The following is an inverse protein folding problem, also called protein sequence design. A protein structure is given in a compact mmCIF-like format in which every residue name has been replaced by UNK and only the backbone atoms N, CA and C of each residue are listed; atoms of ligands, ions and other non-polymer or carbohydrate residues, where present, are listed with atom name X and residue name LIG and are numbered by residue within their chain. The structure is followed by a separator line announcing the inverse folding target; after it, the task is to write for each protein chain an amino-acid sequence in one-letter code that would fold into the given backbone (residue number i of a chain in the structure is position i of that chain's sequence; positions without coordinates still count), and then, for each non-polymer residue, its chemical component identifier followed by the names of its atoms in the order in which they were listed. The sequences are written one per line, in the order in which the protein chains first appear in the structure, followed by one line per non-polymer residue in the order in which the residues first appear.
data_IF_570577337900
#
_entry.id   IF_570577337900
#
_cell.length_a   1.000
_cell.length_b   1.000
_cell.length_c   1.000
_cell.angle_alpha   90.00
_cell.angle_beta   90.00
_cell.angle_gamma   90.00
#
_symmetry.space_group_name_H-M   'P 1'
#
loop_
_entity.id
_entity.type
_entity.pdbx_description
1 polymer ?
#
# COMPACT_ATOMS: atom_id res chain seq x y z
N UNK A 1 -23.28 3.98 -4.63
CA UNK A 1 -22.05 3.27 -5.02
C UNK A 1 -21.25 3.20 -3.69
N UNK A 2 -21.07 1.85 -3.46
CA UNK A 2 -19.85 1.72 -2.20
C UNK A 2 -18.41 2.92 -2.38
N UNK A 3 -18.25 3.36 -1.46
CA UNK A 3 -16.54 3.92 -1.73
C UNK A 3 -15.76 2.21 -1.43
N UNK A 4 -14.47 2.70 -2.47
CA UNK A 4 -13.30 1.77 -2.47
C UNK A 4 -12.19 2.18 -1.69
N UNK A 5 -11.33 1.70 -1.43
CA UNK A 5 -10.49 1.74 -0.28
C UNK A 5 -9.27 0.65 -0.80
N UNK A 6 -7.86 0.74 -0.88
CA UNK A 6 -7.13 0.23 -1.50
C UNK A 6 -5.99 0.28 -0.19
N UNK A 7 -5.97 -1.01 0.69
CA UNK A 7 -4.41 -1.33 1.29
C UNK A 7 -3.62 -1.72 0.41
N UNK A 8 -2.33 -1.01 0.51
CA UNK A 8 -0.82 -1.16 0.15
C UNK A 8 -0.42 -1.83 1.47
N UNK A 9 -0.17 -3.23 1.39
CA UNK A 9 0.79 -3.78 2.42
C UNK A 9 2.06 -4.65 1.94
N UNK A 10 2.98 -3.73 2.32
CA UNK A 10 4.28 -4.26 2.32
C UNK A 10 4.89 -5.74 2.50
N UNK A 11 4.48 -6.62 3.23
CA UNK A 11 4.72 -7.92 3.68
C UNK A 11 2.96 -8.62 4.14
N UNK A 12 3.61 -9.95 4.89
CA UNK A 12 2.49 -10.52 4.80
C UNK A 12 2.21 -10.13 6.70
N UNK A 13 2.56 -9.97 7.38
CA UNK A 13 2.78 -9.38 8.94
C UNK A 13 2.05 -7.99 9.16
N UNK A 14 2.40 -7.19 8.41
CA UNK A 14 1.79 -5.84 8.58
C UNK A 14 0.31 -5.48 7.98
N UNK A 15 -0.75 -6.38 8.01
CA UNK A 15 -1.78 -6.28 7.86
C UNK A 15 -2.84 -5.39 8.44
N UNK A 16 -3.64 -4.81 7.70
CA UNK A 16 -4.68 -3.31 7.55
C UNK A 16 -5.19 -3.37 9.30
N UNK A 17 -5.41 -4.34 9.65
CA UNK A 17 -6.27 -4.95 11.23
C UNK A 17 -7.12 -3.93 11.36
N UNK A 18 -7.10 -3.42 12.87
CA UNK A 18 -7.78 -2.31 13.21
C UNK A 18 -8.04 -1.05 12.35
N UNK A 19 -7.65 -0.40 11.10
CA UNK A 19 -8.14 0.35 10.37
C UNK A 19 -9.27 -0.42 9.57
N UNK A 20 -8.63 -1.10 8.96
CA UNK A 20 -9.73 -1.81 7.98
C UNK A 20 -10.59 -2.10 8.35
N UNK A 21 -11.33 -2.41 9.23
CA UNK A 21 -12.43 -2.67 10.38
C UNK A 21 -12.98 -1.38 10.90
N UNK A 22 -12.10 -0.33 10.26
CA UNK A 22 -13.19 0.93 10.50
C UNK A 22 -13.72 1.62 9.23
N UNK A 23 -12.86 1.05 8.05
CA UNK A 23 -13.04 1.14 6.84
C UNK A 23 -14.51 0.52 6.86
N UNK A 24 -14.53 -0.50 6.79
CA UNK A 24 -15.39 -1.70 6.32
C UNK A 24 -17.08 -1.19 7.03
N UNK A 25 -16.74 -1.04 8.46
CA UNK A 25 -18.05 -0.31 9.23
C UNK A 25 -18.32 1.44 8.80
N UNK A 26 -17.49 2.08 7.87
CA UNK A 26 -18.15 2.89 7.20
C UNK A 26 -18.67 2.94 5.87
N UNK A 27 -18.65 1.56 5.84
CA UNK A 27 -19.49 1.12 3.90
C UNK A 27 -18.40 1.37 2.78
N UNK A 28 -17.03 0.98 3.21
CA UNK A 28 -16.46 1.07 1.96
C UNK A 28 -16.23 -0.52 1.75
N UNK A 29 -15.43 -0.69 0.29
CA UNK A 29 -15.10 -2.20 -0.46
C UNK A 29 -13.68 -2.26 -0.07
N UNK A 30 -13.25 -3.04 0.59
CA UNK A 30 -11.58 -3.13 0.36
C UNK A 30 -10.69 -3.76 -0.53
N UNK A 31 -10.04 -3.50 -1.42
CA UNK A 31 -8.79 -4.21 -1.96
C UNK A 31 -7.51 -4.65 -1.62
N UNK A 32 -7.05 -5.38 -1.38
CA UNK A 32 -5.74 -5.72 -0.21
C UNK A 32 -4.70 -5.47 -1.93
N UNK A 33 -3.49 -4.87 -1.45
CA UNK A 33 -2.56 -4.98 -2.57
C UNK A 33 -1.24 -5.52 -1.69
N UNK A 34 -0.85 -6.87 -1.82
CA UNK A 34 0.42 -7.29 -1.36
C UNK A 34 1.33 -7.25 -1.73
N UNK A 35 2.46 -6.56 -1.51
CA UNK A 35 3.93 -5.85 -2.35
C UNK A 35 4.54 -7.59 -2.18
N UNK A 36 5.27 -8.10 -0.97
CA UNK A 36 6.00 -8.85 -0.69
C UNK A 36 5.04 -10.24 0.07
N UNK A 37 5.22 -10.86 -0.85
CA UNK A 37 4.62 -12.56 -0.19
C UNK A 37 5.46 -13.12 1.12
N UNK A 38 4.70 -13.94 1.96
CA UNK A 38 5.59 -14.51 3.24
C UNK A 38 6.87 -15.62 1.83
N UNK A 39 6.78 -16.05 1.15
CA UNK A 39 7.84 -16.65 0.45
C UNK A 39 9.27 -16.10 -0.08
N UNK A 40 8.77 -14.50 -0.05
CA UNK A 40 9.55 -13.70 -0.77
C UNK A 40 10.35 -12.96 0.29
N UNK A 41 10.04 -12.63 1.76
CA UNK A 41 10.15 -12.22 2.63
C UNK A 41 11.88 -11.90 2.84
N UNK A 42 12.60 -12.75 2.85
CA UNK A 42 13.98 -13.01 2.94
C UNK A 42 14.31 -12.40 1.36
N UNK A 43 13.99 -12.27 0.56
CA UNK A 43 14.65 -11.48 -0.48
C UNK A 43 13.20 -10.30 -1.40
N UNK A 44 12.89 -9.24 -0.77
CA UNK A 44 11.97 -8.61 -1.28
C UNK A 44 12.22 -7.52 -2.11
N UNK A 45 13.17 -7.72 -2.87
CA UNK A 45 13.37 -6.67 -3.83
C UNK A 45 13.01 -7.08 -4.79
N UNK A 46 11.13 -7.35 -4.93
CA UNK A 46 10.42 -7.98 -6.27
C UNK A 46 9.95 -7.19 -6.82
N UNK A 47 9.49 -7.93 -8.45
CA UNK A 47 8.64 -6.59 -9.02
C UNK A 47 7.44 -6.96 -9.07
N UNK A 48 6.24 -6.06 -9.38
CA UNK A 48 5.24 -5.99 -8.69
C UNK A 48 4.36 -5.18 -9.77
N UNK A 49 3.27 -5.87 -10.81
CA UNK A 49 2.02 -5.29 -12.05
C UNK A 49 1.79 -3.92 -10.48
N UNK A 50 1.72 -3.01 -10.44
CA UNK A 50 0.83 -1.80 -9.88
C UNK A 50 -1.05 -1.57 -10.62
N UNK A 51 -1.77 -1.67 -9.23
CA UNK A 51 -3.18 -1.46 -9.73
C UNK A 51 -3.05 0.33 -9.96
N UNK A 52 -3.53 0.27 -10.82
CA UNK A 52 -4.23 1.97 -10.73
C UNK A 52 -5.20 2.49 -9.92
N UNK A 53 -3.87 2.96 -9.09
CA UNK A 53 -4.38 3.33 -7.46
C UNK A 53 -5.69 4.90 -7.69
N UNK A 54 -5.53 5.52 -8.90
CA UNK A 54 -6.99 6.74 -9.16
C UNK A 54 -8.14 5.85 -9.21
N UNK A 55 -7.96 5.00 -9.51
CA UNK A 55 -9.65 4.36 -9.48
C UNK A 55 -10.45 3.92 -8.12
N UNK A 56 -9.39 4.09 -6.83
CA UNK A 56 -9.82 4.11 -5.70
C UNK A 56 -10.57 5.68 -4.91
N UNK A 57 -11.17 5.16 -3.91
CA UNK A 57 -11.54 7.24 -3.16
C UNK A 57 -10.98 7.14 -2.28
N UNK A 58 -9.54 6.28 -2.24
CA UNK A 58 -8.86 6.52 -0.76
C UNK A 58 -7.73 5.84 -0.86
N UNK A 59 -6.51 5.66 -0.69
CA UNK A 59 -5.04 4.99 -0.50
C UNK A 59 -4.97 4.95 0.49
N UNK A 60 -4.59 4.03 0.94
CA UNK A 60 -3.94 3.73 2.34
C UNK A 60 -2.15 2.87 2.29
N UNK A 61 -1.32 3.37 2.41
CA UNK A 61 -0.14 2.57 2.74
C UNK A 61 0.39 2.43 4.08
N UNK A 62 0.60 0.89 4.00
CA UNK A 62 0.76 0.28 5.56
C UNK A 62 2.09 0.65 5.99
N UNK A 63 2.36 -0.07 7.07
CA UNK A 63 3.39 -0.26 7.99
C UNK A 63 4.70 -1.43 7.07
N UNK A 64 5.93 -1.14 7.27
CA UNK A 64 6.94 -2.31 6.75
C UNK A 64 8.01 -2.44 8.02
N UNK A 65 8.41 -3.58 8.04
CA UNK A 65 9.69 -4.01 8.59
C UNK A 65 11.06 -3.61 7.88
N UNK A 66 10.42 -2.83 6.75
CA UNK A 66 11.93 -2.62 5.72
C UNK A 66 11.85 -0.51 6.43
N UNK A 67 13.51 0.14 5.57
CA UNK A 67 13.39 1.46 6.02
C UNK A 67 12.99 1.60 4.83
N UNK A 68 12.75 3.00 3.99
CA UNK A 68 11.77 3.85 3.07
C UNK A 68 13.64 4.25 2.32
N UNK A 69 14.49 4.28 2.94
CA UNK A 69 15.64 4.54 2.08
C UNK A 69 16.64 3.26 2.02
N UNK A 70 15.71 2.14 2.00
CA UNK A 70 17.01 0.94 1.38
C UNK A 70 16.22 0.60 0.41
N UNK A 71 16.69 1.63 -0.53
CA UNK A 71 16.69 1.41 -2.31
C UNK A 71 17.70 -0.13 -2.79
N UNK A 72 18.33 -0.18 -2.59
CA UNK A 72 19.18 -1.23 -2.94
C UNK A 72 18.47 -2.66 -2.10
N UNK A 73 17.65 -2.70 -1.09
CA UNK A 73 16.61 -3.79 -0.70
C UNK A 73 15.59 -3.84 -1.07
N UNK A 74 15.18 -2.75 -1.43
CA UNK A 74 13.71 -2.82 -2.05
C UNK A 74 13.21 -1.77 -2.91
N UNK A 75 14.33 -1.46 -3.87
CA UNK A 75 13.44 -0.30 -4.75
C UNK A 75 13.02 -0.92 -5.61
N UNK A 76 12.39 -1.95 -6.21
CA UNK A 76 12.35 -2.39 -7.40
C UNK A 76 10.66 -2.19 -6.97
N UNK A 77 10.00 -1.58 -6.07
CA UNK A 77 9.00 -1.59 -5.57
C UNK A 77 8.52 -0.36 -4.88
N UNK A 78 9.70 0.11 -3.59
CA UNK A 78 9.73 1.72 -3.30
C UNK A 78 9.74 2.54 -4.30
N UNK A 79 10.38 2.62 -5.25
CA UNK A 79 10.69 4.00 -6.10
C UNK A 79 9.32 4.05 -6.96
N UNK A 80 8.75 3.23 -7.48
CA UNK A 80 7.64 3.14 -8.02
C UNK A 80 6.19 3.53 -7.10
N UNK A 81 6.29 3.06 -5.77
CA UNK A 81 5.05 3.47 -4.90
C UNK A 81 5.40 5.26 -4.68
N UNK A 82 6.38 5.69 -3.94
CA UNK A 82 6.88 6.96 -4.05
C UNK A 82 6.38 8.04 -5.41
N UNK A 83 6.26 7.35 -6.30
CA UNK A 83 5.81 8.20 -7.66
C UNK A 83 4.64 8.20 -7.86
N UNK A 84 4.24 6.89 -7.34
CA UNK A 84 2.53 6.63 -7.60
C UNK A 84 2.30 7.32 -6.38
N UNK A 85 2.65 7.61 -5.65
CA UNK A 85 1.77 8.40 -3.82
C UNK A 85 2.24 9.75 -4.27
N UNK A 86 2.89 10.10 -5.36
CA UNK A 86 2.96 11.56 -5.62
C UNK A 86 1.89 11.85 -6.69
N UNK A 87 1.65 10.87 -7.90
CA UNK A 87 0.64 11.33 -8.26
C UNK A 87 -1.14 10.55 -7.96
N UNK A 88 -1.24 9.60 -6.77
CA UNK A 88 -2.20 10.11 -6.30
C UNK A 88 -2.66 11.12 -5.44
N UNK A 89 -1.53 11.90 -4.72
CA UNK A 89 -1.70 12.94 -3.72
C UNK A 89 -1.81 13.87 -5.03
N UNK A 90 -1.17 14.54 -6.21
CA UNK A 90 -1.65 15.19 -7.10
C UNK A 90 -2.82 15.37 -7.92
N UNK A 91 -3.69 13.98 -7.91
CA UNK A 91 -5.12 13.87 -8.85
C UNK A 91 -6.05 14.02 -7.39
N UNK A 92 -5.65 14.48 -5.94
CA UNK A 92 -6.77 14.75 -5.19
C UNK A 92 -7.01 13.65 -4.19
N UNK A 93 -6.72 12.10 -4.73
CA UNK A 93 -6.83 11.17 -3.55
C UNK A 93 -6.80 11.42 -2.53
N UNK A 94 -7.31 10.88 -1.19
CA UNK A 94 -6.83 11.06 0.21
C UNK A 94 -5.90 10.20 0.11
N UNK A 95 -4.81 10.36 0.71
CA UNK A 95 -4.17 9.03 1.01
C UNK A 95 -4.08 8.87 3.46
N UNK A 96 -3.62 7.68 3.33
CA UNK A 96 -3.76 7.51 5.05
C UNK A 96 -2.25 6.78 5.01
N UNK A 97 -1.43 7.31 5.17
CA UNK A 97 0.41 6.49 5.64
C UNK A 97 0.29 5.90 7.28
N UNK A 98 0.96 5.07 7.24
CA UNK A 98 1.14 4.30 8.54
C UNK A 98 2.33 3.51 8.86
N UNK A 99 3.13 4.28 9.30
CA UNK A 99 4.25 4.07 9.77
C UNK A 99 5.54 4.23 8.83
N UNK A 100 5.64 3.44 8.24
CA UNK A 100 6.31 3.37 6.88
C UNK A 100 5.69 4.18 5.60
N UNK A 101 4.39 4.52 5.16
CA UNK A 101 3.85 4.86 4.53
C UNK A 101 3.17 6.13 4.40
#
# INVERSE_FOLDING_TARGET
MSKRAIFIEHDHVSEGGPVWAQFEKRGYEITRFNIVSEGQFDAPNVSVEWPNLKEYDVVVSMGSPWGAWEDDRIGNWLLPEIDLMKDVHNAGIPILGICFG
#
